data_IF_497201337443
#
_entry.id   IF_497201337443
#
_cell.length_a   1.000
_cell.length_b   1.000
_cell.length_c   1.000
_cell.angle_alpha   90.00
_cell.angle_beta   90.00
_cell.angle_gamma   90.00
#
_symmetry.space_group_name_H-M   'P 1'
#
loop_
_entity.id
_entity.type
_entity.pdbx_description
1 polymer ?
#
# COMPACT_ATOMS: atom_id res chain seq x y z
N UNK A 1 -22.68 19.87 -17.84
CA UNK A 1 -22.57 20.72 -16.61
C UNK A 1 -20.94 20.31 -16.18
N UNK A 2 -20.34 20.58 -15.56
CA UNK A 2 -19.10 19.94 -15.08
C UNK A 2 -19.18 20.64 -13.61
N UNK A 3 -19.59 19.84 -12.71
CA UNK A 3 -19.68 20.12 -11.40
C UNK A 3 -18.19 20.89 -10.80
N UNK A 4 -18.14 22.14 -11.06
CA UNK A 4 -17.61 23.05 -10.01
C UNK A 4 -17.47 22.51 -8.45
N UNK A 5 -16.14 21.34 -7.77
CA UNK A 5 -16.12 21.23 -6.78
C UNK A 5 -14.85 21.05 -6.46
N UNK A 6 -13.89 22.41 -6.30
CA UNK A 6 -12.48 22.18 -5.99
C UNK A 6 -12.67 22.12 -4.54
N UNK A 7 -12.89 20.48 -4.27
CA UNK A 7 -12.96 20.06 -2.94
C UNK A 7 -11.44 19.97 -2.74
N UNK A 8 -10.76 20.44 -1.63
CA UNK A 8 -9.67 19.92 -1.62
C UNK A 8 -9.63 18.96 -0.68
N UNK A 9 -8.91 17.71 -1.76
CA UNK A 9 -9.00 16.34 -0.92
C UNK A 9 -7.77 16.31 -0.17
N UNK A 10 -8.09 15.96 1.15
CA UNK A 10 -7.86 15.99 2.54
C UNK A 10 -6.65 14.17 2.37
N UNK A 11 -5.68 14.68 2.45
CA UNK A 11 -4.53 13.16 2.65
C UNK A 11 -5.08 12.40 3.78
N UNK A 12 -4.72 11.12 4.12
CA UNK A 12 -4.38 10.20 5.57
C UNK A 12 -3.72 10.66 6.60
N UNK A 13 -3.22 12.26 6.42
CA UNK A 13 -2.41 12.49 7.71
C UNK A 13 -2.87 14.02 7.81
N UNK A 14 -4.30 14.09 7.31
CA UNK A 14 -5.26 15.22 7.55
C UNK A 14 -5.08 16.88 6.45
N UNK A 15 -3.54 16.69 6.32
CA UNK A 15 -3.23 17.54 5.10
C UNK A 15 -4.04 17.77 3.86
N UNK A 16 -4.04 18.83 3.33
CA UNK A 16 -4.08 19.15 1.88
C UNK A 16 -3.57 18.94 0.78
N UNK A 17 -3.72 18.09 -0.49
CA UNK A 17 -2.90 17.33 -1.48
C UNK A 17 -2.15 18.29 -1.98
N UNK A 18 -1.12 18.34 -2.40
CA UNK A 18 -0.83 18.98 -3.43
C UNK A 18 -0.60 19.00 -5.08
N UNK A 19 -1.18 20.20 -5.72
CA UNK A 19 -1.76 20.05 -6.54
C UNK A 19 -0.66 19.98 -7.85
N UNK A 20 -0.62 19.36 -8.96
CA UNK A 20 0.23 19.01 -10.31
C UNK A 20 -0.24 19.39 -11.33
N UNK A 21 0.27 20.24 -11.99
CA UNK A 21 -0.18 21.03 -13.29
C UNK A 21 0.45 19.81 -14.58
N UNK A 22 0.00 19.16 -15.19
CA UNK A 22 0.28 18.16 -16.25
C UNK A 22 0.75 18.58 -17.07
N UNK A 23 0.38 20.36 -17.65
CA UNK A 23 1.07 20.71 -18.80
C UNK A 23 2.52 21.63 -18.26
N UNK A 24 3.03 21.45 -17.50
CA UNK A 24 4.35 21.93 -17.18
C UNK A 24 4.98 20.33 -17.26
N UNK A 25 6.47 20.88 -17.77
CA UNK A 25 7.42 19.85 -17.81
C UNK A 25 7.46 18.97 -16.14
N UNK A 26 7.77 18.10 -16.45
CA UNK A 26 7.84 17.11 -15.07
C UNK A 26 9.40 17.73 -14.50
N UNK A 27 9.12 18.88 -13.25
CA UNK A 27 9.86 19.15 -12.08
C UNK A 27 10.80 18.27 -11.22
N UNK A 28 11.77 17.34 -11.13
CA UNK A 28 12.12 16.25 -10.29
C UNK A 28 11.65 17.11 -9.03
N UNK A 29 10.84 16.65 -7.90
CA UNK A 29 10.31 17.10 -6.76
C UNK A 29 11.71 16.90 -5.62
N UNK A 30 12.10 15.69 -5.54
CA UNK A 30 13.48 15.23 -4.46
C UNK A 30 14.03 14.05 -5.69
N UNK A 31 14.83 13.70 -5.20
CA UNK A 31 16.15 12.57 -5.37
C UNK A 31 15.71 11.23 -5.61
N UNK A 32 16.47 11.19 -7.04
CA UNK A 32 16.54 9.99 -8.34
C UNK A 32 16.53 8.39 -7.50
N UNK A 33 16.53 8.10 -6.22
CA UNK A 33 16.48 7.13 -5.92
C UNK A 33 15.49 6.12 -5.94
N UNK A 34 15.20 4.94 -7.04
CA UNK A 34 14.71 4.16 -7.04
C UNK A 34 13.92 3.45 -5.83
N UNK A 35 12.50 2.99 -5.82
CA UNK A 35 12.29 2.62 -4.35
C UNK A 35 12.71 1.51 -4.16
N UNK A 36 12.93 0.70 -2.85
CA UNK A 36 13.38 -0.59 -2.81
C UNK A 36 12.66 -1.40 -2.74
N UNK A 37 10.85 -1.67 -3.21
CA UNK A 37 9.65 -2.22 -4.04
C UNK A 37 9.94 -2.11 -5.19
N UNK A 38 10.53 -1.02 -6.02
CA UNK A 38 10.24 -1.00 -7.56
C UNK A 38 10.62 -2.67 -8.29
N UNK A 39 10.08 -2.41 -9.18
CA UNK A 39 10.09 -3.52 -10.51
C UNK A 39 11.56 -3.52 -11.20
N UNK A 40 11.85 -5.00 -11.39
CA UNK A 40 13.14 -5.34 -12.00
C UNK A 40 12.83 -6.41 -12.99
N UNK A 41 13.88 -6.33 -14.06
CA UNK A 41 13.23 -7.22 -15.13
C UNK A 41 14.04 -8.87 -14.33
N UNK A 42 13.73 -10.04 -15.04
CA UNK A 42 13.57 -11.07 -14.10
C UNK A 42 13.34 -11.02 -12.57
N UNK A 43 12.68 -9.94 -12.03
CA UNK A 43 12.45 -9.90 -10.48
C UNK A 43 11.31 -11.61 -10.34
N UNK A 44 12.47 -12.19 -9.03
CA UNK A 44 11.86 -13.18 -8.11
C UNK A 44 12.32 -13.28 -6.98
N UNK A 45 11.36 -13.74 -6.34
CA UNK A 45 11.52 -14.24 -4.49
C UNK A 45 11.95 -15.94 -4.47
N UNK A 46 13.00 -15.87 -3.88
CA UNK A 46 13.15 -16.91 -3.21
C UNK A 46 13.25 -17.33 -1.72
N UNK A 47 13.16 -18.09 -1.21
CA UNK A 47 12.46 -18.86 0.51
C UNK A 47 13.55 -18.69 1.04
N UNK A 48 13.77 -18.46 2.02
CA UNK A 48 15.26 -18.63 3.15
C UNK A 48 14.78 -19.29 4.05
N UNK A 49 14.96 -20.66 3.76
CA UNK A 49 14.99 -21.96 4.34
C UNK A 49 15.45 -21.82 5.94
N UNK A 50 14.91 -22.12 6.91
CA UNK A 50 15.61 -22.46 8.28
C UNK A 50 16.93 -23.31 8.22
N UNK A 51 17.29 -24.16 8.88
CA UNK A 51 18.73 -24.76 8.96
C UNK A 51 18.44 -26.19 9.34
N UNK A 52 17.26 -25.95 10.05
CA UNK A 52 16.32 -27.40 10.33
C UNK A 52 14.90 -27.04 11.05
N UNK A 53 13.87 -27.91 10.74
CA UNK A 53 12.20 -27.95 10.57
C UNK A 53 12.56 -28.17 12.07
N UNK A 54 11.61 -27.29 13.18
CA UNK A 54 11.31 -27.61 14.11
C UNK A 54 10.15 -28.10 14.23
N UNK A 55 9.96 -28.85 14.80
CA UNK A 55 8.81 -29.91 15.01
C UNK A 55 7.42 -29.33 15.74
N UNK A 56 6.70 -29.50 16.26
CA UNK A 56 5.80 -29.20 16.88
C UNK A 56 5.72 -29.37 18.34
N UNK A 57 6.28 -29.95 19.01
CA UNK A 57 7.31 -30.71 20.11
C UNK A 57 8.24 -29.53 20.43
N UNK A 58 9.15 -29.52 19.61
CA UNK A 58 9.96 -28.27 20.19
C UNK A 58 9.54 -27.10 19.92
N UNK A 59 8.63 -26.75 19.16
CA UNK A 59 7.39 -25.32 19.40
C UNK A 59 6.67 -25.40 20.45
N UNK A 60 6.17 -26.16 21.23
CA UNK A 60 5.47 -26.12 21.97
C UNK A 60 6.52 -25.95 23.27
N UNK A 61 7.71 -26.84 24.14
CA UNK A 61 8.77 -26.75 24.42
C UNK A 61 8.75 -25.08 24.40
N UNK A 62 9.31 -24.15 23.46
CA UNK A 62 9.97 -22.87 23.45
C UNK A 62 8.63 -21.76 23.74
N UNK A 63 7.51 -21.83 23.67
CA UNK A 63 6.39 -21.62 24.72
C UNK A 63 6.03 -21.83 26.16
N UNK A 64 6.41 -23.27 26.53
CA UNK A 64 6.15 -23.82 27.58
C UNK A 64 7.27 -22.64 28.69
N UNK A 65 8.54 -22.87 27.98
CA UNK A 65 9.74 -22.32 28.53
C UNK A 65 9.98 -20.89 28.34
N UNK A 66 8.80 -20.31 27.96
CA UNK A 66 8.79 -18.63 27.98
C UNK A 66 9.47 -17.92 26.70
N UNK A 67 9.85 -19.10 25.94
CA UNK A 67 11.16 -18.18 24.60
C UNK A 67 10.42 -17.57 24.20
N UNK A 68 9.03 -17.36 24.10
CA UNK A 68 7.88 -16.30 22.98
C UNK A 68 6.94 -15.57 23.63
N UNK A 69 7.75 -14.59 24.27
CA UNK A 69 7.68 -13.90 25.14
C UNK A 69 6.65 -12.82 24.16
N UNK A 70 6.74 -11.18 25.12
CA UNK A 70 5.23 -10.83 24.47
C UNK A 70 6.05 -10.11 23.31
N UNK A 71 7.10 -9.70 23.03
CA UNK A 71 7.73 -8.75 21.76
C UNK A 71 7.56 -9.61 20.37
N UNK A 72 7.58 -11.28 20.75
CA UNK A 72 7.53 -12.14 20.24
C UNK A 72 6.47 -12.56 19.63
N UNK A 73 5.59 -12.22 20.32
CA UNK A 73 4.46 -12.29 19.85
C UNK A 73 3.62 -11.20 18.96
N UNK A 74 3.77 -9.87 19.76
CA UNK A 74 3.60 -8.47 18.99
C UNK A 74 4.67 -8.56 17.62
N UNK A 75 5.63 -8.80 17.47
CA UNK A 75 6.03 -9.54 16.24
C UNK A 75 5.74 -10.38 15.31
N UNK A 76 4.93 -11.62 15.77
CA UNK A 76 3.79 -12.40 15.02
C UNK A 76 2.75 -11.57 14.41
N UNK A 77 2.18 -11.02 15.87
CA UNK A 77 0.80 -9.80 15.47
C UNK A 77 0.90 -9.04 14.17
N UNK A 78 2.13 -8.27 14.42
CA UNK A 78 2.40 -7.39 13.44
C UNK A 78 2.81 -8.21 11.26
N UNK A 79 3.12 -8.97 11.39
CA UNK A 79 3.46 -9.75 10.26
C UNK A 79 2.18 -10.57 9.95
N UNK A 80 1.31 -10.71 10.72
CA UNK A 80 -0.19 -11.14 10.42
C UNK A 80 -0.94 -9.82 9.85
N UNK A 81 -0.77 -8.69 10.36
CA UNK A 81 -1.37 -7.62 10.25
C UNK A 81 -1.12 -7.19 8.58
N UNK A 82 0.43 -7.14 8.60
CA UNK A 82 0.87 -6.31 7.37
C UNK A 82 1.03 -7.46 5.98
N UNK A 83 0.79 -8.68 6.66
CA UNK A 83 0.57 -9.88 5.30
C UNK A 83 2.36 -10.32 5.21
N UNK A 84 3.22 -9.21 4.76
CA UNK A 84 4.54 -9.38 4.29
C UNK A 84 5.28 -7.93 4.86
N UNK A 85 6.11 -8.23 5.35
CA UNK A 85 7.13 -6.67 6.59
C UNK A 85 8.52 -7.14 6.23
N UNK A 86 8.76 -5.68 6.05
CA UNK A 86 10.47 -5.84 6.42
C UNK A 86 10.77 -5.20 8.01
N UNK A 87 11.95 -5.95 8.34
CA UNK A 87 12.55 -5.54 10.06
C UNK A 87 11.99 -4.22 10.01
N UNK A 88 12.57 -3.04 9.45
CA UNK A 88 12.50 -1.81 9.27
C UNK A 88 10.46 -1.45 9.50
N UNK A 89 9.63 -2.20 8.60
CA UNK A 89 8.36 -1.82 8.95
C UNK A 89 7.97 -2.27 10.14
N UNK A 90 8.14 -3.58 10.49
CA UNK A 90 8.02 -4.24 11.84
C UNK A 90 8.46 -3.49 12.85
N UNK A 91 9.66 -2.80 13.04
CA UNK A 91 9.92 -2.08 14.26
C UNK A 91 9.18 -0.53 13.95
N UNK A 92 9.10 0.06 12.94
CA UNK A 92 7.94 1.17 12.83
C UNK A 92 6.78 1.00 13.41
N UNK A 93 6.14 -0.11 13.09
CA UNK A 93 4.75 -0.55 13.51
C UNK A 93 4.82 -0.65 14.97
N UNK A 94 5.88 -1.69 15.74
CA UNK A 94 5.66 -1.92 17.54
C UNK A 94 6.46 -0.52 17.86
N UNK A 95 7.02 0.52 17.49
CA UNK A 95 6.84 1.89 18.12
C UNK A 95 5.66 2.94 17.93
N UNK A 96 5.27 2.56 17.17
CA UNK A 96 3.98 3.43 16.60
C UNK A 96 2.78 2.66 17.63
N UNK A 97 2.63 1.30 17.85
CA UNK A 97 1.92 0.58 18.56
C UNK A 97 2.32 0.51 20.39
N UNK A 98 3.52 1.72 20.43
CA UNK A 98 4.01 1.83 21.85
C UNK A 98 5.15 1.06 22.58
N UNK A 99 5.65 0.31 21.94
CA UNK A 99 6.78 -0.44 22.20
C UNK A 99 7.88 0.06 21.83
N UNK A 100 8.89 0.07 23.36
CA UNK A 100 10.05 0.43 23.47
C UNK A 100 11.06 -0.89 22.92
N UNK A 101 11.28 -0.70 21.47
CA UNK A 101 12.24 -1.48 20.76
C UNK A 101 13.08 -0.61 20.18
N UNK A 102 14.60 -1.21 19.86
CA UNK A 102 15.61 -1.41 18.98
C UNK A 102 15.26 -2.02 17.37
N UNK A 103 16.08 -1.51 16.54
CA UNK A 103 15.62 -2.15 15.09
C UNK A 103 16.94 -3.37 15.18
N UNK A 104 17.74 -3.33 16.15
CA UNK A 104 18.76 -4.62 16.19
C UNK A 104 17.96 -5.17 17.13
N UNK A 105 16.77 -5.42 18.05
CA UNK A 105 16.41 -6.01 18.74
C UNK A 105 15.33 -6.85 17.82
N UNK A 106 14.54 -6.38 17.22
CA UNK A 106 13.39 -6.48 16.53
C UNK A 106 14.39 -7.56 15.45
N UNK A 107 15.30 -7.48 14.68
CA UNK A 107 15.94 -8.25 13.59
C UNK A 107 16.80 -9.52 14.11
N UNK A 108 17.40 -9.11 15.60
CA UNK A 108 17.97 -10.77 16.55
C UNK A 108 16.90 -11.40 16.51
N UNK A 109 15.40 -11.57 17.37
CA UNK A 109 14.41 -11.99 17.23
C UNK A 109 14.01 -12.35 15.97
N UNK A 110 13.61 -11.99 14.93
CA UNK A 110 12.97 -12.21 13.72
C UNK A 110 13.78 -13.10 13.12
N UNK A 111 15.55 -13.29 13.57
CA UNK A 111 16.45 -14.43 13.19
C UNK A 111 15.86 -15.61 13.80
N UNK A 112 15.79 -15.42 15.18
CA UNK A 112 15.27 -16.73 16.21
C UNK A 112 14.67 -17.12 15.66
N UNK A 113 13.11 -16.60 15.42
CA UNK A 113 12.09 -16.96 15.17
C UNK A 113 11.89 -17.62 13.81
N UNK A 114 12.70 -17.14 13.06
CA UNK A 114 13.02 -17.67 11.73
C UNK A 114 13.69 -18.95 11.44
N UNK A 115 14.23 -19.05 11.98
CA UNK A 115 14.94 -20.17 12.75
C UNK A 115 14.10 -20.93 13.63
N UNK A 116 13.29 -20.90 14.16
CA UNK A 116 12.34 -22.10 14.65
C UNK A 116 11.15 -21.94 14.02
N UNK A 117 10.72 -21.84 13.08
CA UNK A 117 9.44 -21.93 12.05
C UNK A 117 8.60 -20.92 12.35
N UNK A 118 8.29 -19.61 13.50
CA UNK A 118 7.23 -18.95 13.65
C UNK A 118 7.20 -18.01 12.50
N UNK A 119 8.39 -17.46 12.02
CA UNK A 119 8.47 -17.07 10.72
C UNK A 119 8.78 -17.37 9.45
N UNK A 120 8.54 -16.91 8.62
CA UNK A 120 9.45 -17.35 7.29
C UNK A 120 10.09 -16.15 6.60
N UNK A 121 11.00 -16.10 6.14
CA UNK A 121 12.04 -15.09 5.01
C UNK A 121 11.96 -15.02 3.99
N UNK A 122 11.72 -14.11 2.77
CA UNK A 122 11.72 -13.95 1.73
C UNK A 122 13.10 -13.02 1.26
N UNK A 123 13.92 -13.47 0.63
CA UNK A 123 14.66 -12.13 -0.69
C UNK A 123 14.23 -12.05 -1.91
N UNK A 124 14.56 -10.97 -2.19
CA UNK A 124 14.29 -10.33 -3.83
C UNK A 124 15.37 -10.63 -4.78
N UNK A 125 15.52 -11.35 -5.83
CA UNK A 125 16.27 -11.55 -6.62
C UNK A 125 16.13 -11.21 -7.99
N UNK A 126 17.07 -10.38 -8.93
CA UNK A 126 16.42 -9.54 -10.01
C UNK A 126 18.28 -10.09 -10.82
N UNK A 127 18.02 -10.47 -11.92
CA UNK A 127 19.49 -10.83 -13.15
C UNK A 127 20.82 -9.87 -12.32
N UNK A 128 20.67 -9.24 -11.60
CA UNK A 128 21.76 -7.79 -11.47
C UNK A 128 22.37 -7.98 -10.19
N UNK A 129 21.02 -8.45 -9.11
CA UNK A 129 21.11 -7.27 -8.09
C UNK A 129 20.36 -8.74 -7.10
N UNK A 130 20.97 -8.71 -5.35
CA UNK A 130 19.94 -9.50 -4.47
C UNK A 130 19.32 -7.95 -3.48
N UNK A 131 18.20 -8.16 -3.43
CA UNK A 131 17.77 -7.39 -2.09
C UNK A 131 18.26 -6.93 -1.25
N UNK A 132 18.72 -5.51 -0.82
CA UNK A 132 19.58 -5.53 0.43
C UNK A 132 18.71 -5.19 2.00
N UNK A 133 17.39 -5.78 1.60
CA UNK A 133 16.19 -6.37 2.46
C UNK A 133 15.88 -7.73 2.44
N UNK A 134 15.36 -8.10 3.65
CA UNK A 134 13.86 -9.25 3.64
C UNK A 134 12.91 -8.93 3.86
N UNK A 135 11.89 -9.70 3.38
CA UNK A 135 10.88 -9.75 3.92
C UNK A 135 10.66 -11.22 4.68
N UNK A 136 9.63 -10.93 5.65
CA UNK A 136 8.73 -11.92 6.77
C UNK A 136 7.69 -12.02 6.50
N UNK A 137 7.07 -13.17 6.54
CA UNK A 137 5.92 -13.59 6.38
C UNK A 137 5.71 -14.79 7.46
N UNK A 138 4.18 -14.74 8.19
CA UNK A 138 4.30 -16.17 9.04
C UNK A 138 4.46 -17.69 9.02
N UNK A 139 5.08 -17.79 9.68
CA UNK A 139 5.54 -19.23 9.48
C UNK A 139 4.36 -20.56 10.25
N UNK A 140 4.46 -21.59 10.33
CA UNK A 140 3.78 -22.38 10.58
C UNK A 140 3.33 -22.15 12.00
N UNK A 141 4.60 -22.33 12.60
CA UNK A 141 4.22 -22.25 14.27
C UNK A 141 3.74 -20.50 14.48
N UNK A 142 3.96 -19.94 14.25
CA UNK A 142 3.34 -18.67 14.36
C UNK A 142 1.95 -18.32 14.16
N UNK A 143 1.19 -18.99 12.89
CA UNK A 143 0.27 -19.51 12.45
C UNK A 143 -0.71 -19.86 13.71
N UNK A 144 0.11 -20.97 13.99
CA UNK A 144 -0.64 -22.03 15.26
C UNK A 144 -0.73 -21.27 16.56
N UNK A 145 -0.12 -20.77 17.02
CA UNK A 145 0.25 -20.10 18.28
C UNK A 145 -0.77 -18.84 18.03
N UNK A 146 -0.97 -17.91 17.18
CA UNK A 146 -1.80 -17.07 16.63
C UNK A 146 -3.11 -17.52 17.17
N UNK A 147 -3.43 -18.32 16.19
CA UNK A 147 -4.51 -19.10 16.28
C UNK A 147 -5.24 -19.58 17.76
N UNK A 148 -4.12 -19.86 18.65
CA UNK A 148 -4.25 -20.80 19.76
C UNK A 148 -4.78 -19.57 21.10
N UNK A 149 -4.66 -18.43 20.50
CA UNK A 149 -4.81 -16.65 21.01
C UNK A 149 -6.29 -16.69 20.64
N UNK A 150 -7.09 -16.97 20.04
CA UNK A 150 -7.96 -16.56 19.47
C UNK A 150 -8.00 -15.74 18.13
N UNK A 151 -6.41 -15.36 17.72
CA UNK A 151 -6.53 -14.26 16.54
C UNK A 151 -6.82 -14.83 15.28
N UNK A 152 -7.24 -14.20 14.42
CA UNK A 152 -7.54 -14.57 12.65
C UNK A 152 -6.27 -14.24 12.44
N UNK A 153 -5.74 -15.35 11.66
CA UNK A 153 -4.65 -15.71 10.78
C UNK A 153 -4.65 -15.41 9.35
N UNK A 154 -4.30 -14.82 8.55
CA UNK A 154 -4.27 -14.68 7.18
C UNK A 154 -2.87 -15.57 6.47
N UNK A 155 -3.29 -16.47 5.84
CA UNK A 155 -3.09 -17.28 5.19
C UNK A 155 -2.49 -16.91 3.62
N UNK A 156 -1.34 -16.62 3.40
CA UNK A 156 -0.75 -16.63 2.01
C UNK A 156 -0.74 -17.08 1.04
N UNK A 157 -1.47 -18.79 1.52
CA UNK A 157 -1.16 -20.01 0.48
C UNK A 157 0.39 -20.23 0.03
N UNK A 158 0.51 -20.66 -1.18
CA UNK A 158 2.19 -21.13 -1.52
C UNK A 158 2.61 -19.93 -2.11
N UNK A 159 3.26 -19.41 -1.42
CA UNK A 159 4.33 -18.02 -0.89
C UNK A 159 4.87 -17.68 -2.58
N UNK A 160 5.78 -19.12 -3.25
CA UNK A 160 6.23 -19.35 -4.48
C UNK A 160 5.57 -18.87 -5.43
N UNK A 161 4.00 -19.49 -5.53
CA UNK A 161 3.35 -19.23 -6.77
C UNK A 161 2.66 -17.42 -7.01
N UNK A 162 3.11 -16.86 -5.72
CA UNK A 162 2.69 -15.63 -5.27
C UNK A 162 3.89 -14.51 -6.89
N UNK A 163 3.23 -13.69 -7.54
CA UNK A 163 4.16 -12.86 -8.12
C UNK A 163 4.71 -12.17 -7.72
N UNK A 164 6.01 -12.12 -7.71
CA UNK A 164 7.06 -11.48 -7.22
C UNK A 164 6.70 -9.66 -6.49
N UNK A 165 6.12 -9.20 -8.01
CA UNK A 165 5.13 -7.49 -8.04
C UNK A 165 4.31 -7.34 -7.37
N UNK A 166 3.40 -8.58 -6.81
CA UNK A 166 2.39 -8.34 -5.93
C UNK A 166 2.86 -8.22 -4.52
N UNK A 167 3.95 -9.06 -3.97
CA UNK A 167 4.38 -9.05 -2.44
C UNK A 167 4.83 -7.72 -2.59
N UNK A 168 5.72 -7.10 -3.45
CA UNK A 168 6.43 -5.85 -3.30
C UNK A 168 5.27 -4.74 -3.52
N UNK A 169 4.54 -5.01 -4.26
CA UNK A 169 3.38 -3.50 -3.89
C UNK A 169 2.67 -4.05 -2.33
N UNK A 170 2.53 -5.07 -1.72
CA UNK A 170 1.76 -5.33 -0.20
C UNK A 170 2.73 -4.23 0.77
N UNK A 171 4.16 -4.55 0.28
CA UNK A 171 5.53 -4.10 1.02
C UNK A 171 5.62 -2.49 1.00
N UNK A 172 5.28 -1.86 -0.29
CA UNK A 172 5.30 -0.80 -0.65
C UNK A 172 4.18 0.29 0.09
N UNK A 173 3.01 -0.44 -0.11
CA UNK A 173 1.85 0.11 1.01
C UNK A 173 1.74 0.16 2.29
N UNK A 174 2.90 -0.88 2.63
CA UNK A 174 3.03 -0.83 4.19
C UNK A 174 4.06 0.16 4.77
N UNK A 175 4.84 0.42 3.48
CA UNK A 175 6.17 1.24 3.91
C UNK A 175 4.68 2.57 3.55
N UNK A 176 3.42 3.18 3.68
CA UNK A 176 2.98 4.15 3.15
C UNK A 176 1.96 4.26 4.43
N UNK A 177 1.58 3.02 4.87
CA UNK A 177 1.22 2.70 6.57
C UNK A 177 1.50 2.84 7.20
N UNK A 178 2.92 2.16 7.69
CA UNK A 178 3.61 2.81 8.69
C UNK A 178 4.31 4.06 8.63
N UNK A 179 4.00 5.09 7.78
CA UNK A 179 4.21 5.98 7.69
C UNK A 179 3.34 7.21 8.27
N UNK A 180 2.23 7.04 7.77
CA UNK A 180 1.11 7.26 8.10
C UNK A 180 0.37 7.20 9.29
N UNK A 181 0.51 6.12 10.14
CA UNK A 181 0.31 5.33 11.16
C UNK A 181 -0.16 6.21 12.37
N UNK A 182 -1.49 6.64 13.03
CA UNK A 182 -1.50 7.34 14.37
C UNK A 182 -1.89 6.67 15.07
N UNK A 183 -2.87 6.84 16.38
CA UNK A 183 -3.84 6.64 17.31
C UNK A 183 -4.93 6.12 16.46
N UNK A 184 -5.59 7.13 15.80
CA UNK A 184 -7.08 7.24 15.05
C UNK A 184 -7.11 6.86 13.42
N UNK A 185 -5.62 6.16 13.14
CA UNK A 185 -6.04 5.39 11.81
C UNK A 185 -5.91 3.95 12.11
N UNK A 186 -7.14 3.66 11.64
CA UNK A 186 -7.75 1.76 11.54
C UNK A 186 -7.20 1.79 9.84
N UNK A 187 -6.73 0.27 9.75
CA UNK A 187 -6.50 -0.15 8.44
C UNK A 187 -6.67 -1.93 8.30
N UNK A 188 -7.03 -2.13 7.07
CA UNK A 188 -6.92 -3.27 6.96
C UNK A 188 -5.65 -3.83 5.42
N UNK A 189 -4.91 -4.36 5.66
CA UNK A 189 -4.01 -4.96 4.58
C UNK A 189 -4.66 -6.14 3.23
N UNK A 190 -4.78 -5.72 2.29
CA UNK A 190 -5.02 -6.65 1.04
C UNK A 190 -6.37 -7.43 1.26
N UNK A 191 -7.77 -6.76 1.04
CA UNK A 191 -8.74 -7.09 1.91
C UNK A 191 -9.59 -7.25 0.57
N UNK A 192 -9.97 -8.39 0.49
CA UNK A 192 -11.14 -8.07 -0.98
C UNK A 192 -12.49 -7.35 -0.70
N UNK A 193 -13.09 -6.23 -1.47
CA UNK A 193 -14.16 -5.83 -1.46
C UNK A 193 -14.68 -6.03 -2.74
N UNK A 194 -15.96 -6.20 -2.30
CA UNK A 194 -17.11 -6.71 -3.09
C UNK A 194 -18.48 -6.44 -2.63
N UNK A 195 -19.44 -6.60 -3.87
CA UNK A 195 -20.94 -6.76 -4.10
C UNK A 195 -20.97 -8.24 -4.59
N UNK A 196 -21.78 -9.36 -4.36
CA UNK A 196 -21.88 -10.23 -5.12
C UNK A 196 -23.14 -9.86 -6.16
N UNK A 197 -24.10 -8.98 -5.59
CA UNK A 197 -25.32 -8.77 -6.65
C UNK A 197 -24.75 -7.71 -7.55
N UNK A 198 -23.74 -6.93 -8.06
CA UNK A 198 -23.50 -6.47 -9.37
C UNK A 198 -22.01 -6.97 -9.95
N UNK A 199 -22.19 -7.27 -11.00
CA UNK A 199 -20.99 -7.16 -11.58
C UNK A 199 -19.92 -6.77 -11.92
N UNK A 200 -18.68 -6.89 -12.25
CA UNK A 200 -17.36 -6.17 -11.58
C UNK A 200 -17.09 -5.59 -10.55
N UNK A 201 -18.44 -5.39 -9.48
CA UNK A 201 -18.09 -5.02 -8.48
C UNK A 201 -17.11 -5.71 -7.53
N UNK A 202 -15.49 -6.11 -7.47
CA UNK A 202 -14.56 -6.60 -6.99
C UNK A 202 -13.47 -6.05 -7.71
N UNK A 203 -12.81 -5.54 -5.89
CA UNK A 203 -11.37 -5.07 -6.01
C UNK A 203 -10.62 -5.64 -4.74
N UNK A 204 -9.34 -5.76 -4.78
CA UNK A 204 -8.90 -6.23 -3.60
C UNK A 204 -7.27 -4.83 -3.72
N UNK A 205 -7.59 -4.21 -2.91
CA UNK A 205 -6.62 -2.79 -2.75
C UNK A 205 -5.61 -3.29 -2.02
N UNK A 206 -4.58 -2.88 -1.87
CA UNK A 206 -3.47 -3.05 -0.95
C UNK A 206 -3.44 -3.11 0.35
N UNK A 207 -3.98 -1.84 0.34
CA UNK A 207 -4.68 -1.37 2.07
C UNK A 207 -6.00 -0.52 1.62
N UNK A 208 -6.74 -1.03 3.13
CA UNK A 208 -7.80 0.50 3.51
C UNK A 208 -7.28 0.52 4.20
N UNK A 209 -7.69 2.12 4.10
CA UNK A 209 -7.52 3.03 5.66
C UNK A 209 -8.45 3.36 5.93
N UNK A 210 -8.55 4.05 7.21
CA UNK A 210 -10.04 4.84 8.05
C UNK A 210 -9.42 5.11 9.09
N UNK A 211 -9.51 6.75 8.15
CA UNK A 211 -9.10 8.55 9.55
C UNK A 211 -10.02 8.96 9.79
N UNK A 212 -10.32 8.97 10.74
CA UNK A 212 -11.43 9.65 11.31
C UNK A 212 -12.72 9.33 10.37
N UNK A 213 -13.32 10.16 9.79
CA UNK A 213 -14.86 9.86 8.93
C UNK A 213 -14.52 9.91 7.42
N UNK A 214 -12.69 9.88 6.78
CA UNK A 214 -12.34 9.38 5.96
C UNK A 214 -11.77 7.76 5.16
N UNK A 215 -12.23 7.73 4.50
CA UNK A 215 -11.67 5.92 4.30
C UNK A 215 -11.20 5.98 2.99
N UNK A 216 -10.13 5.66 2.61
CA UNK A 216 -8.65 5.17 1.45
C UNK A 216 -9.41 4.07 1.09
N UNK A 217 -8.95 3.71 -0.38
CA UNK A 217 -8.56 2.73 -0.75
C UNK A 217 -7.02 2.97 -1.29
N UNK A 218 -6.14 2.26 -0.96
CA UNK A 218 -4.81 2.29 -1.54
C UNK A 218 -4.71 1.12 -2.67
N UNK A 219 -4.12 1.71 -3.37
CA UNK A 219 -4.00 0.57 -5.14
C UNK A 219 -2.18 0.99 -5.02
N UNK A 220 -1.45 0.22 -4.94
CA UNK A 220 0.26 0.06 -5.54
C UNK A 220 0.59 -1.00 -7.06
N UNK A 221 0.49 0.72 -7.82
CA UNK A 221 1.08 0.19 -9.23
C UNK A 221 2.96 0.05 -9.48
N UNK A 222 2.82 -1.12 -10.18
CA UNK A 222 4.35 -1.24 -10.30
C UNK A 222 4.54 -1.38 -11.48
N UNK A 223 5.54 -0.88 -11.92
CA UNK A 223 6.21 -0.85 -13.48
C UNK A 223 6.81 -2.29 -14.26
N UNK A 224 5.45 -3.26 -14.10
CA UNK A 224 5.54 -5.02 -14.94
C UNK A 224 5.07 -4.76 -16.38
N UNK A 225 5.51 -5.45 -17.37
CA UNK A 225 4.86 -5.78 -18.48
C UNK A 225 3.28 -5.91 -18.75
N UNK A 226 2.60 -4.78 -19.10
CA UNK A 226 0.95 -3.95 -19.41
C UNK A 226 0.67 -3.60 -17.97
N UNK A 227 1.28 -3.10 -17.37
CA UNK A 227 1.17 -2.40 -15.81
C UNK A 227 -0.57 -1.19 -15.97
N UNK A 228 0.33 -0.49 -17.08
CA UNK A 228 -1.01 0.39 -17.73
C UNK A 228 -2.33 -0.30 -17.90
N UNK A 229 -2.39 -0.73 -19.11
CA UNK A 229 -3.84 -1.86 -19.32
C UNK A 229 -4.52 -2.83 -17.58
N UNK A 230 -3.53 -2.93 -17.04
CA UNK A 230 -3.79 -3.72 -15.49
C UNK A 230 -4.69 -2.74 -15.01
N UNK A 231 -3.85 -1.65 -14.54
CA UNK A 231 -4.46 -0.56 -14.05
C UNK A 231 -5.86 -0.07 -14.74
N UNK A 232 -5.88 0.41 -15.51
CA UNK A 232 -7.39 0.79 -16.18
C UNK A 232 -8.14 -0.01 -16.47
N UNK A 233 -8.19 -1.42 -16.81
CA UNK A 233 -9.06 -2.70 -15.97
C UNK A 233 -9.27 -2.63 -14.36
N UNK A 234 -8.37 -2.32 -13.58
CA UNK A 234 -8.48 -2.38 -12.30
C UNK A 234 -9.39 -0.78 -12.02
N UNK A 235 -9.02 0.37 -12.42
CA UNK A 235 -9.90 1.63 -12.44
C UNK A 235 -11.26 1.44 -13.18
N UNK A 236 -11.65 0.84 -13.61
CA UNK A 236 -13.02 0.76 -14.20
C UNK A 236 -13.98 -0.30 -13.17
N UNK A 237 -13.08 -1.02 -12.35
CA UNK A 237 -13.99 -1.74 -11.65
C UNK A 237 -14.03 -1.49 -9.97
N UNK A 238 -12.95 -0.13 -9.63
CA UNK A 238 -12.87 0.89 -8.48
C UNK A 238 -14.36 2.13 -8.93
N UNK A 239 -14.61 2.10 -10.34
CA UNK A 239 -15.34 2.91 -9.98
C UNK A 239 -16.78 2.84 -10.15
N UNK A 240 -17.11 1.43 -10.14
CA UNK A 240 -17.99 0.74 -9.94
C UNK A 240 -18.52 0.18 -8.39
N UNK A 241 -17.22 0.05 -7.55
CA UNK A 241 -16.90 -0.25 -6.09
C UNK A 241 -17.63 1.12 -5.60
N UNK A 242 -16.34 1.83 -6.21
CA UNK A 242 -16.95 3.67 -5.45
C UNK A 242 -17.89 3.82 -5.59
N UNK A 243 -18.82 4.10 -6.24
CA UNK A 243 -19.99 4.00 -6.88
C UNK A 243 -21.35 3.30 -5.82
N UNK A 244 -21.01 1.67 -5.51
CA UNK A 244 -21.66 1.38 -4.61
C UNK A 244 -20.78 1.09 -3.17
N UNK A 245 -20.69 1.56 -3.04
CA UNK A 245 -19.56 2.09 -1.61
C UNK A 245 -20.71 1.22 -0.42
N UNK A 246 -22.00 1.89 -0.57
CA UNK A 246 -22.87 1.49 0.40
C UNK A 246 -23.51 -0.05 0.75
N UNK A 247 -23.09 -0.98 -0.36
CA UNK A 247 -23.84 -1.97 -0.13
C UNK A 247 -22.30 -2.78 -0.32
N UNK A 248 -21.21 -2.41 -0.05
CA UNK A 248 -20.32 -3.76 0.06
C UNK A 248 -19.84 -4.54 1.50
N UNK A 249 -19.21 -5.35 1.20
CA UNK A 249 -18.74 -6.20 2.23
C UNK A 249 -18.03 -5.61 4.01
N UNK A 250 -17.58 -4.90 3.16
CA UNK A 250 -16.98 -3.76 4.69
C UNK A 250 -17.73 -2.26 4.78
N UNK A 251 -18.47 -1.91 5.99
CA UNK A 251 -18.54 -0.66 6.30
C UNK A 251 -17.61 0.21 6.05
N UNK A 252 -18.20 1.66 4.80
CA UNK A 252 -17.28 2.55 5.32
C UNK A 252 -18.25 3.61 5.41
N UNK A 253 -17.82 4.97 5.93
CA UNK A 253 -18.41 5.67 6.57
C UNK A 253 -18.97 6.94 5.87
N UNK A 254 -17.69 6.94 4.60
CA UNK A 254 -18.03 8.25 3.50
C UNK A 254 -17.74 7.42 2.40
N UNK A 255 -18.03 7.82 1.12
CA UNK A 255 -17.61 7.46 -0.49
C UNK A 255 -16.18 7.72 -0.32
N UNK A 256 -15.28 6.47 -0.25
CA UNK A 256 -13.79 6.14 0.11
C UNK A 256 -13.40 7.03 -1.39
N UNK A 257 -12.04 7.25 -1.29
CA UNK A 257 -11.32 8.07 -1.81
C UNK A 257 -10.01 7.18 -2.30
N UNK A 258 -9.86 6.89 -3.55
CA UNK A 258 -8.93 6.19 -3.84
C UNK A 258 -6.86 6.86 -4.14
N UNK A 259 -6.26 5.81 -3.49
CA UNK A 259 -4.84 6.41 -3.48
C UNK A 259 -4.12 5.72 -4.14
N UNK A 260 -3.35 6.26 -5.39
CA UNK A 260 -2.47 5.04 -6.03
C UNK A 260 -1.33 5.74 -6.20
N UNK A 261 -0.62 4.65 -5.55
CA UNK A 261 0.81 4.46 -5.18
C UNK A 261 2.34 4.39 -6.26
N UNK A 262 2.65 4.94 -7.10
CA UNK A 262 3.70 4.88 -8.11
C UNK A 262 4.71 4.28 -7.62
N UNK A 263 5.77 3.89 -8.46
CA UNK A 263 6.98 3.45 -7.85
C UNK A 263 8.21 4.80 -7.33
N UNK A 264 7.59 5.80 -8.44
CA UNK A 264 8.64 6.98 -8.42
C UNK A 264 7.95 7.84 -8.68
N UNK A 265 8.45 8.91 -8.88
CA UNK A 265 7.54 10.28 -8.95
C UNK A 265 7.50 10.07 -10.50
N UNK A 266 7.94 9.86 -11.33
CA UNK A 266 8.19 9.69 -12.75
C UNK A 266 7.02 8.79 -13.38
N UNK A 267 6.66 7.60 -12.52
CA UNK A 267 5.71 6.64 -12.69
C UNK A 267 4.29 6.90 -12.21
N UNK A 268 4.20 7.90 -10.88
CA UNK A 268 2.89 9.00 -11.05
C UNK A 268 2.77 9.22 -11.26
N UNK A 269 3.46 10.70 -12.11
CA UNK A 269 3.43 11.55 -13.44
C UNK A 269 2.93 10.73 -14.71
N UNK A 270 3.38 9.59 -15.08
CA UNK A 270 2.21 8.82 -16.05
C UNK A 270 1.47 8.21 -15.45
N UNK A 271 1.07 7.77 -14.01
CA UNK A 271 -0.45 7.22 -13.79
C UNK A 271 -1.36 8.14 -13.68
N UNK A 272 -0.82 9.41 -13.63
CA UNK A 272 -1.81 10.58 -14.01
C UNK A 272 -2.54 10.62 -15.10
N UNK A 273 -0.76 10.76 -16.22
CA UNK A 273 -1.75 10.98 -17.76
C UNK A 273 -2.93 10.19 -17.76
N UNK A 274 -2.55 8.81 -17.69
CA UNK A 274 -3.15 7.61 -18.06
C UNK A 274 -4.64 8.08 -16.87
N UNK A 275 -4.88 8.32 -16.14
CA UNK A 275 -6.20 8.72 -14.98
C UNK A 275 -6.69 9.47 -16.43
N UNK A 276 -6.35 10.90 -16.29
CA UNK A 276 -6.73 11.88 -16.92
C UNK A 276 -7.06 11.68 -18.39
N UNK A 277 -6.86 10.39 -19.28
CA UNK A 277 -6.89 10.23 -20.51
C UNK A 277 -8.41 9.30 -20.36
N UNK A 278 -8.49 8.41 -19.85
CA UNK A 278 -9.50 7.81 -19.26
C UNK A 278 -10.37 8.75 -18.92
N UNK A 279 -10.28 9.63 -18.23
CA UNK A 279 -11.78 10.79 -17.88
C UNK A 279 -12.52 9.70 -16.51
N UNK A 280 -12.18 9.17 -15.67
CA UNK A 280 -13.12 8.64 -14.75
C UNK A 280 -14.00 9.71 -13.82
N UNK A 281 -15.14 9.47 -13.62
CA UNK A 281 -15.81 10.62 -13.38
C UNK A 281 -16.37 10.41 -11.57
N UNK A 282 -16.62 9.01 -11.41
CA UNK A 282 -17.07 8.99 -10.19
C UNK A 282 -16.24 8.40 -9.05
N UNK A 283 -14.81 8.84 -9.04
CA UNK A 283 -14.16 8.91 -7.96
C UNK A 283 -12.81 10.10 -8.10
N UNK A 284 -12.83 10.28 -6.43
CA UNK A 284 -11.65 11.14 -5.90
C UNK A 284 -10.44 10.21 -6.18
N UNK A 285 -9.19 11.07 -6.55
CA UNK A 285 -7.82 10.18 -6.57
C UNK A 285 -6.90 11.07 -6.23
N UNK A 286 -5.74 10.71 -5.13
CA UNK A 286 -4.96 10.61 -4.69
C UNK A 286 -3.46 10.12 -4.98
N UNK A 287 -3.25 10.88 -5.21
CA UNK A 287 -1.60 10.24 -6.45
C UNK A 287 -0.10 10.21 -5.11
N UNK A 288 0.51 9.45 -5.34
CA UNK A 288 1.69 9.36 -4.12
C UNK A 288 3.09 8.48 -4.70
N UNK A 289 3.98 8.61 -4.47
CA UNK A 289 4.71 7.07 -4.87
C UNK A 289 5.81 6.71 -3.50
N UNK A 290 6.87 5.65 -3.76
CA UNK A 290 7.22 5.19 -2.66
C UNK A 290 8.34 5.85 -2.83
N UNK A 291 8.57 7.31 -1.43
CA UNK A 291 9.60 7.34 -0.69
C UNK A 291 10.47 6.31 0.64
N UNK A 292 11.60 6.52 0.33
CA UNK A 292 12.77 5.64 0.78
C UNK A 292 12.25 5.78 2.63
N UNK A 293 11.99 7.20 2.68
CA UNK A 293 11.57 7.86 4.68
C UNK A 293 10.80 9.00 4.19
N UNK A 294 9.73 9.04 4.38
CA UNK A 294 8.47 10.09 4.34
C UNK A 294 9.03 11.04 5.41
N UNK A 295 10.11 12.19 5.49
CA UNK A 295 10.34 12.64 6.39
C UNK A 295 9.22 14.34 6.50
N UNK A 296 9.02 14.61 5.14
CA UNK A 296 7.83 15.27 4.53
C UNK A 296 6.51 14.68 4.00
N UNK A 297 5.69 14.17 4.88
CA UNK A 297 4.99 13.96 5.03
C UNK A 297 3.89 14.49 4.31
N UNK A 298 3.57 15.72 4.81
CA UNK A 298 3.08 17.09 3.94
C UNK A 298 3.17 16.96 2.95
N UNK A 299 4.38 16.37 1.63
CA UNK A 299 4.30 16.95 0.96
C UNK A 299 4.56 15.89 -0.39
N UNK A 300 3.71 15.13 0.39
CA UNK A 300 3.87 13.09 -0.45
C UNK A 300 2.50 13.01 -0.98
N UNK A 301 1.78 13.81 -0.84
CA UNK A 301 -0.05 13.63 -1.77
C UNK A 301 -0.17 14.38 -3.13
N UNK A 302 -0.74 13.69 -3.78
CA UNK A 302 -1.04 15.10 -5.02
C UNK A 302 -2.08 14.39 -5.61
N UNK A 303 -2.84 15.76 -6.36
CA UNK A 303 -3.74 15.37 -6.86
C UNK A 303 -3.66 16.52 -8.16
N UNK A 304 -4.39 15.89 -9.03
CA UNK A 304 -4.60 16.87 -10.70
C UNK A 304 -4.70 18.19 -10.58
N UNK A 305 -4.24 19.35 -11.31
CA UNK A 305 -4.54 20.78 -11.19
C UNK A 305 -5.75 21.25 -12.16
N UNK A 306 -6.74 20.87 -12.06
CA UNK A 306 -7.79 21.51 -13.02
C UNK A 306 -8.00 23.04 -12.96
N UNK A 307 -6.82 23.32 -13.18
CA UNK A 307 -7.10 24.99 -13.72
C UNK A 307 -7.64 25.17 -14.66
N UNK A 308 -8.64 25.34 -15.18
CA UNK A 308 -9.58 26.00 -16.08
C UNK A 308 -8.85 26.85 -16.74
N UNK A 309 -8.24 26.84 -17.95
CA UNK A 309 -7.07 27.84 -18.97
C UNK A 309 -8.24 29.43 -19.34
N UNK A 310 -7.74 29.99 -18.38
CA UNK A 310 -8.73 31.73 -18.36
C UNK A 310 -8.87 31.94 -19.73
N UNK A 311 -8.19 31.12 -20.18
CA UNK A 311 -7.93 31.80 -22.18
C UNK A 311 -9.29 31.46 -22.78
N UNK A 312 -10.07 30.22 -22.17
CA UNK A 312 -11.78 30.27 -22.39
C UNK A 312 -12.65 31.58 -22.20
N UNK A 313 -12.72 31.80 -20.90
CA UNK A 313 -13.39 33.28 -21.17
C UNK A 313 -13.23 34.53 -21.78
N UNK A 314 -12.09 34.62 -21.87
CA UNK A 314 -12.00 35.51 -22.25
C UNK A 314 -12.55 35.62 -23.76
N UNK A 315 -12.01 34.31 -24.57
CA UNK A 315 -12.54 33.80 -26.32
C UNK A 315 -13.92 34.08 -26.47
N UNK A 316 -15.09 34.13 -25.36
CA UNK A 316 -16.39 34.01 -25.17
C UNK A 316 -16.73 35.68 -25.08
N UNK A 317 -15.84 36.35 -24.37
CA UNK A 317 -16.15 37.84 -24.39
C UNK A 317 -15.93 39.21 -25.20
N UNK A 318 -15.01 38.24 -26.20
CA UNK A 318 -14.27 39.37 -27.28
C UNK A 318 -14.72 38.97 -28.87
N UNK A 319 -15.46 37.98 -28.57
CA UNK A 319 -16.86 37.54 -29.66
C UNK A 319 -18.29 38.49 -30.08
N UNK A 320 -17.56 39.33 -29.12
CA UNK A 320 -19.40 39.97 -29.40
C UNK A 320 -19.55 41.31 -29.80
N UNK A 321 -18.36 41.78 -30.06
CA UNK A 321 -17.99 43.28 -29.82
C UNK A 321 -17.23 42.74 -31.65
N UNK A 322 -17.51 42.88 -33.09
CA UNK A 322 -17.56 43.26 -33.96
C UNK A 322 -18.60 42.97 -34.99
N UNK A 323 -19.33 44.05 -34.54
CA UNK A 323 -20.56 44.61 -35.99
C UNK A 323 -21.44 45.47 -35.80
N UNK A 324 -20.78 46.60 -35.56
CA UNK A 324 -21.72 48.08 -36.16
C UNK A 324 -20.90 48.75 -36.29
#
# INVERSE_FOLDING_TARGET
>A
MKNENNIELISPIGETCNKVDLKKAMVPICDEKLSPFASYVGDMHKLNKPKKNTTKIEADFLLEKGHIGDIEKAILMTINHLLFATSLQITYYLKKSGYSIESKTVARKLTRLKEKSFVRQIEFVSENSISSYKAYYLGYHGTGLLRALDIKTYSQGYVSEIKTFKIKSILASNQLLTQVMNEELQFDVSKVIVNDNIRGCIVRPQSVLKFNDKDFFVEVVRKVPNWQEKLTQKLVRYETVIENYNNLNIKLKTKPVLIIQGESYEHMFEIMNLYEENNYKNMDVIFTFDRILLYQLENAFFVVDHKESKKSIFSFLFKGIKNR
#
